data_IF_007725402522
#
_entry.id   IF_007725402522
#
_cell.length_a   1.000
_cell.length_b   1.000
_cell.length_c   1.000
_cell.angle_alpha   90.00
_cell.angle_beta   90.00
_cell.angle_gamma   90.00
#
_symmetry.space_group_name_H-M   'P 1'
#
loop_
_entity.id
_entity.type
_entity.pdbx_description
1 polymer ?
#
# COMPACT_ATOMS: atom_id res chain seq x y z
N UNK A 1 20.24 -21.78 10.04
CA UNK A 1 19.52 -21.15 9.88
C UNK A 1 19.13 -20.78 12.01
N UNK A 2 19.38 -22.26 12.43
CA UNK A 2 19.51 -21.92 14.11
C UNK A 2 20.37 -20.98 14.34
N UNK A 3 21.39 -20.98 14.46
CA UNK A 3 22.58 -19.85 14.62
C UNK A 3 22.12 -18.72 14.25
N UNK A 4 21.54 -18.04 12.93
CA UNK A 4 21.02 -16.81 12.46
C UNK A 4 19.66 -16.78 13.40
N UNK A 5 19.02 -17.19 14.12
CA UNK A 5 18.24 -17.55 14.71
C UNK A 5 18.67 -16.57 16.48
N UNK A 6 19.42 -17.63 16.60
CA UNK A 6 19.63 -16.84 18.30
C UNK A 6 20.41 -15.75 17.91
N UNK A 7 20.98 -15.06 17.10
CA UNK A 7 21.44 -13.61 17.04
C UNK A 7 20.23 -12.76 16.55
N UNK A 8 19.31 -13.13 15.94
CA UNK A 8 18.24 -12.48 15.56
C UNK A 8 17.48 -11.30 16.52
N UNK A 9 17.75 -10.18 16.33
CA UNK A 9 16.56 -9.49 16.72
C UNK A 9 15.38 -8.87 16.41
N UNK A 10 14.55 -9.05 15.70
CA UNK A 10 13.79 -9.03 14.38
C UNK A 10 12.72 -7.94 15.62
N UNK A 11 12.51 -6.78 15.61
CA UNK A 11 11.43 -5.70 16.10
C UNK A 11 10.55 -5.25 14.96
N UNK A 12 9.80 -4.42 15.12
CA UNK A 12 8.96 -3.62 14.76
C UNK A 12 7.71 -4.23 13.85
N UNK A 13 7.32 -4.05 12.22
CA UNK A 13 5.87 -4.97 12.33
C UNK A 13 5.76 -5.71 11.98
N UNK A 14 4.60 -6.88 11.19
CA UNK A 14 5.18 -8.25 11.30
C UNK A 14 5.56 -8.13 9.54
N UNK A 15 5.68 -7.19 9.24
CA UNK A 15 6.11 -7.20 7.35
C UNK A 15 8.14 -6.95 8.41
N UNK A 16 8.35 -6.56 8.60
CA UNK A 16 9.57 -6.25 9.41
C UNK A 16 10.17 -7.70 9.53
N UNK A 17 9.66 -8.17 10.47
CA UNK A 17 10.05 -9.42 10.72
C UNK A 17 10.00 -10.35 9.78
N UNK A 18 9.02 -10.19 8.85
CA UNK A 18 8.93 -11.44 8.05
C UNK A 18 10.61 -11.02 6.93
N UNK A 19 10.95 -9.86 6.48
CA UNK A 19 12.02 -9.35 6.01
C UNK A 19 13.03 -10.02 6.93
N UNK A 20 13.20 -9.90 7.99
CA UNK A 20 14.07 -10.13 8.91
C UNK A 20 14.46 -12.00 8.66
N UNK A 21 13.27 -12.83 8.85
CA UNK A 21 13.05 -14.06 8.49
C UNK A 21 13.68 -14.49 6.94
N UNK A 22 13.40 -13.57 6.11
CA UNK A 22 13.25 -13.53 4.47
C UNK A 22 15.29 -13.83 4.12
N UNK A 23 15.63 -12.72 5.01
CA UNK A 23 16.92 -12.52 4.82
C UNK A 23 17.59 -13.30 5.34
N UNK A 24 17.54 -13.80 6.65
CA UNK A 24 18.06 -15.23 7.32
C UNK A 24 17.75 -16.60 6.30
N UNK A 25 17.17 -16.98 5.76
CA UNK A 25 16.65 -17.37 4.71
C UNK A 25 17.50 -17.54 3.58
N UNK A 26 17.12 -16.72 3.15
CA UNK A 26 18.38 -15.91 2.01
C UNK A 26 19.87 -15.83 1.99
N UNK A 27 20.36 -15.92 3.29
CA UNK A 27 21.89 -16.30 3.56
C UNK A 27 21.74 -18.15 3.33
N UNK A 28 20.94 -18.80 3.79
CA UNK A 28 20.96 -20.05 3.87
C UNK A 28 20.51 -20.61 2.07
N UNK A 29 19.76 -19.66 1.36
CA UNK A 29 20.09 -20.27 -0.11
C UNK A 29 21.08 -19.88 -0.76
N UNK A 30 21.39 -18.57 -0.68
CA UNK A 30 22.82 -18.57 -0.84
C UNK A 30 24.38 -19.34 -0.29
N UNK A 31 24.05 -19.88 0.25
CA UNK A 31 24.68 -21.24 0.56
C UNK A 31 24.71 -22.61 0.31
N UNK A 32 23.36 -22.66 0.05
CA UNK A 32 23.20 -23.81 -0.72
C UNK A 32 22.96 -23.52 -2.27
N UNK A 33 23.37 -22.45 -3.19
CA UNK A 33 23.68 -22.33 -3.95
C UNK A 33 22.08 -22.63 -5.30
N UNK A 34 21.07 -22.14 -4.03
CA UNK A 34 19.73 -21.96 -4.93
C UNK A 34 19.83 -20.51 -5.65
N UNK A 35 20.28 -20.13 -6.60
CA UNK A 35 19.97 -19.31 -7.59
C UNK A 35 18.73 -19.07 -8.56
N UNK A 36 18.38 -18.27 -8.61
CA UNK A 36 16.79 -18.17 -9.93
C UNK A 36 17.28 -16.54 -10.51
N UNK A 37 17.08 -17.20 -12.01
CA UNK A 37 17.44 -15.95 -13.15
C UNK A 37 15.97 -14.94 -12.80
N UNK A 38 16.42 -13.66 -12.20
CA UNK A 38 15.29 -12.33 -12.60
C UNK A 38 14.24 -12.63 -13.58
N UNK A 39 12.76 -12.80 -12.93
CA UNK A 39 11.52 -13.10 -14.25
C UNK A 39 11.97 -11.31 -14.91
N UNK A 40 11.03 -11.71 -16.17
CA UNK A 40 10.39 -10.73 -16.90
C UNK A 40 9.94 -9.66 -16.72
N UNK A 41 8.70 -10.31 -15.40
CA UNK A 41 7.61 -9.42 -14.93
C UNK A 41 8.10 -8.66 -14.25
N UNK A 42 9.14 -8.75 -13.38
CA UNK A 42 9.78 -8.47 -12.19
C UNK A 42 9.81 -6.83 -12.13
N UNK A 43 10.70 -6.37 -13.37
CA UNK A 43 10.96 -4.75 -13.32
C UNK A 43 9.18 -3.83 -13.22
N UNK A 44 7.94 -4.56 -13.82
CA UNK A 44 6.79 -4.15 -14.66
C UNK A 44 6.36 -4.58 -13.00
N UNK A 45 6.50 -5.26 -11.62
CA UNK A 45 5.71 -5.34 -10.72
C UNK A 45 6.40 -4.43 -9.87
N UNK A 46 7.85 -4.34 -9.58
CA UNK A 46 8.54 -3.03 -8.87
C UNK A 46 7.88 -1.44 -8.92
N UNK A 47 7.85 -1.73 -10.35
CA UNK A 47 7.30 -0.21 -10.86
C UNK A 47 5.51 0.23 -10.56
N UNK A 48 4.70 -1.43 -10.55
CA UNK A 48 3.61 -0.75 -9.76
C UNK A 48 3.75 -1.05 -8.56
N UNK A 49 5.01 -1.59 -7.50
CA UNK A 49 4.58 -1.25 -6.19
C UNK A 49 4.90 -0.01 -6.00
N UNK A 50 5.94 0.45 -6.66
CA UNK A 50 6.79 2.10 -6.46
C UNK A 50 5.22 3.22 -6.87
N UNK A 51 4.67 3.16 -7.57
CA UNK A 51 3.70 4.15 -8.03
C UNK A 51 2.42 3.54 -6.98
N UNK A 52 2.29 2.70 -6.57
CA UNK A 52 1.49 2.47 -5.14
C UNK A 52 1.67 3.39 -4.12
N UNK A 53 3.06 3.25 -3.76
CA UNK A 53 3.96 3.73 -2.81
C UNK A 53 4.03 5.45 -2.67
N UNK A 54 3.90 5.75 -4.23
CA UNK A 54 3.75 7.36 -4.18
C UNK A 54 2.50 7.80 -4.70
N UNK A 55 1.32 7.13 -4.74
CA UNK A 55 -0.11 7.15 -4.26
C UNK A 55 -0.34 7.60 -3.18
N UNK A 56 0.07 6.83 -1.98
CA UNK A 56 0.34 7.00 -0.73
C UNK A 56 0.88 8.17 -0.05
N UNK A 57 2.33 8.42 -0.38
CA UNK A 57 2.66 9.48 -0.36
C UNK A 57 1.78 10.85 -0.80
N UNK A 58 1.75 10.81 -1.92
CA UNK A 58 0.71 11.85 -2.04
C UNK A 58 -0.47 12.11 -1.72
N UNK A 59 -1.19 10.82 -1.40
CA UNK A 59 -2.45 11.11 0.11
C UNK A 59 -1.93 11.44 0.97
N UNK A 60 -0.59 11.23 1.79
CA UNK A 60 -0.22 11.67 2.97
C UNK A 60 -0.15 13.40 2.88
N UNK A 61 0.49 13.39 1.67
CA UNK A 61 0.88 14.64 1.52
C UNK A 61 -0.41 15.57 1.26
N UNK A 62 -2.01 15.79 0.66
CA UNK A 62 -2.66 15.93 0.76
C UNK A 62 -3.21 16.38 2.07
N UNK A 63 -3.62 15.31 2.92
CA UNK A 63 -3.96 15.17 4.55
C UNK A 63 -2.99 16.25 5.12
N UNK A 64 -1.72 16.36 4.94
CA UNK A 64 -0.65 17.41 5.25
C UNK A 64 -1.29 19.07 4.69
N UNK A 65 -1.69 19.16 3.73
CA UNK A 65 -1.96 20.48 3.46
C UNK A 65 -3.60 20.74 3.82
N UNK A 66 -4.25 19.67 3.78
CA UNK A 66 -5.76 20.10 4.70
C UNK A 66 -5.36 20.28 5.98
N UNK A 67 -4.59 19.39 6.72
CA UNK A 67 -4.20 20.48 8.13
C UNK A 67 -3.46 21.81 7.97
N UNK A 68 -2.88 22.01 6.92
CA UNK A 68 -2.73 23.95 6.90
C UNK A 68 -4.03 24.78 6.74
N UNK A 69 -4.83 24.00 5.98
CA UNK A 69 -6.34 24.63 5.86
C UNK A 69 -6.90 25.08 6.90
N UNK A 70 -7.15 23.84 7.92
CA UNK A 70 -7.54 23.84 9.03
C UNK A 70 -7.32 25.00 10.39
N UNK A 71 -6.09 25.07 10.02
CA UNK A 71 -4.82 25.62 11.26
C UNK A 71 -3.42 25.80 10.65
N UNK A 72 -3.68 27.06 10.01
CA UNK A 72 -2.35 27.56 9.53
C UNK A 72 -0.95 27.73 10.31
N UNK A 73 -1.22 27.95 11.67
CA UNK A 73 -0.16 27.44 12.68
C UNK A 73 0.42 26.41 12.90
N UNK A 74 -0.07 25.70 12.59
CA UNK A 74 0.40 24.14 12.74
C UNK A 74 2.21 23.81 11.97
N UNK A 75 1.63 25.09 10.82
CA UNK A 75 3.35 25.16 9.98
C UNK A 75 4.30 25.44 11.43
N UNK A 76 3.92 26.43 12.26
CA UNK A 76 5.10 26.26 12.72
C UNK A 76 5.34 25.55 13.89
N UNK A 77 4.48 24.63 14.40
CA UNK A 77 4.72 23.57 15.26
C UNK A 77 4.75 22.49 14.52
N UNK A 78 4.94 21.71 13.15
CA UNK A 78 5.19 20.74 13.16
C UNK A 78 6.79 21.10 12.29
N UNK A 79 7.22 22.20 11.82
CA UNK A 79 8.39 22.76 10.92
C UNK A 79 8.13 22.55 9.24
N UNK A 80 8.36 23.18 7.90
CA UNK A 80 8.27 23.56 6.76
C UNK A 80 8.01 22.38 6.38
N UNK A 81 9.20 21.50 6.93
CA UNK A 81 9.83 20.14 6.16
C UNK A 81 8.77 19.14 6.13
N UNK A 82 7.63 18.75 7.17
CA UNK A 82 6.47 18.00 7.16
C UNK A 82 5.43 18.44 6.54
N UNK A 83 5.39 19.31 5.78
CA UNK A 83 4.78 19.62 4.72
C UNK A 83 4.86 19.59 3.40
N UNK A 84 6.15 19.49 3.32
CA UNK A 84 7.08 19.51 2.06
C UNK A 84 6.44 18.17 0.94
N UNK A 85 6.61 18.19 -0.21
CA UNK A 85 5.85 16.98 -1.25
C UNK A 85 7.48 16.16 -1.24
N UNK A 86 7.31 15.37 -1.38
CA UNK A 86 8.43 13.97 -2.05
C UNK A 86 8.85 14.74 -3.23
N UNK A 87 10.49 14.43 -3.55
CA UNK A 87 11.04 14.92 -4.28
C UNK A 87 10.72 14.00 -5.69
N UNK A 88 10.28 13.07 -5.72
CA UNK A 88 9.68 12.31 -6.68
C UNK A 88 8.28 12.30 -7.13
N UNK A 89 7.50 13.36 -6.47
CA UNK A 89 6.43 13.76 -7.19
C UNK A 89 6.04 15.41 -7.63
N UNK A 90 6.11 14.78 -9.25
CA UNK A 90 6.14 16.38 -9.46
C UNK A 90 4.65 17.04 -10.48
N UNK A 91 4.42 18.00 -10.86
CA UNK A 91 3.15 18.65 -11.10
C UNK A 91 2.27 17.66 -12.23
N UNK A 92 3.72 16.73 -12.82
CA UNK A 92 2.55 16.41 -14.21
C UNK A 92 1.87 14.70 -13.82
N UNK A 93 2.84 14.05 -12.61
CA UNK A 93 2.31 13.36 -12.37
C UNK A 93 1.41 13.26 -11.22
N UNK A 94 1.27 14.23 -10.57
CA UNK A 94 -0.18 14.73 -9.94
C UNK A 94 -1.27 15.00 -10.80
N UNK A 95 -1.58 15.47 -11.92
CA UNK A 95 -2.65 15.72 -12.90
C UNK A 95 -2.71 14.15 -13.41
N UNK A 96 -2.08 13.30 -13.54
CA UNK A 96 -1.92 12.05 -14.37
C UNK A 96 -2.36 11.41 -13.37
N UNK A 97 -2.38 11.27 -11.86
CA UNK A 97 -2.68 10.28 -10.85
C UNK A 97 -4.16 10.87 -10.80
N UNK A 98 -4.03 12.16 -10.66
CA UNK A 98 -5.73 12.49 -10.49
C UNK A 98 -6.74 12.46 -10.89
N UNK A 99 -5.95 12.25 -12.48
CA UNK A 99 -6.66 11.55 -13.54
C UNK A 99 -7.34 10.17 -13.71
N UNK A 100 -6.18 9.42 -13.05
CA UNK A 100 -6.44 8.10 -12.76
C UNK A 100 -7.09 7.49 -11.56
N UNK A 101 -7.33 8.69 -10.96
CA UNK A 101 -8.42 8.21 -9.50
C UNK A 101 -9.45 8.69 -9.53
N UNK A 102 -10.17 9.74 -10.87
CA UNK A 102 -11.17 9.69 -11.03
C UNK A 102 -11.66 8.69 -12.44
N UNK A 103 -10.43 8.20 -13.21
CA UNK A 103 -11.02 7.34 -13.66
C UNK A 103 -11.33 5.68 -13.19
N UNK A 104 -10.61 5.77 -12.25
CA UNK A 104 -10.43 4.09 -11.15
C UNK A 104 -12.18 4.54 -10.41
N UNK A 105 -12.36 5.32 -10.38
CA UNK A 105 -13.95 5.69 -8.98
C UNK A 105 -14.99 5.87 -10.41
N UNK A 106 -14.61 6.00 -11.47
CA UNK A 106 -15.42 5.97 -12.78
C UNK A 106 -16.26 4.54 -12.94
N UNK A 107 -14.69 3.46 -13.28
CA UNK A 107 -14.69 2.24 -13.34
C UNK A 107 -15.69 1.40 -11.78
N UNK A 108 -14.68 1.82 -10.71
CA UNK A 108 -15.55 1.20 -9.84
C UNK A 108 -17.18 1.43 -9.55
N UNK A 109 -17.69 2.73 -9.57
CA UNK A 109 -18.87 2.81 -9.87
C UNK A 109 -20.09 2.21 -10.77
N UNK A 110 -19.65 1.79 -11.40
CA UNK A 110 -19.82 1.24 -13.01
C UNK A 110 -19.72 -0.50 -12.85
N UNK A 111 -19.11 -0.86 -12.27
CA UNK A 111 -18.61 -2.52 -11.77
C UNK A 111 -19.28 -2.46 -10.63
N UNK A 112 -19.88 -1.51 -10.06
CA UNK A 112 -20.76 -1.72 -8.65
C UNK A 112 -22.33 -1.44 -8.82
N UNK A 113 -22.30 -0.89 -10.16
CA UNK A 113 -24.29 -0.23 -10.94
C UNK A 113 -24.20 -1.76 -11.72
N UNK A 114 -23.44 -2.06 -12.63
CA UNK A 114 -23.81 -3.80 -13.53
C UNK A 114 -23.82 -4.64 -11.90
N UNK A 115 -22.73 -5.12 -11.33
CA UNK A 115 -22.89 -6.05 -10.06
C UNK A 115 -24.41 -6.07 -9.24
N UNK A 116 -24.79 -4.83 -9.14
CA UNK A 116 -26.26 -4.46 -8.60
C UNK A 116 -27.18 -4.81 -9.61
N UNK A 117 -27.22 -4.47 -10.61
CA UNK A 117 -27.91 -5.31 -11.52
C UNK A 117 -28.54 -6.36 -11.55
N UNK A 118 -27.28 -7.24 -11.98
CA UNK A 118 -26.78 -8.49 -12.25
C UNK A 118 -27.45 -9.45 -11.39
N UNK A 119 -27.51 -8.68 -9.95
CA UNK A 119 -27.77 -9.94 -8.63
C UNK A 119 -30.10 -9.54 -8.90
N UNK A 120 -30.18 -7.87 -9.17
CA UNK A 120 -31.63 -7.60 -8.93
C UNK A 120 -32.34 -8.37 -10.34
N UNK A 121 -31.59 -8.47 -11.50
CA UNK A 121 -31.96 -9.67 -12.39
C UNK A 121 -31.94 -11.44 -11.58
N UNK A 122 -31.24 -11.46 -11.32
CA UNK A 122 -31.23 -12.97 -10.51
C UNK A 122 -32.66 -13.12 -9.18
N UNK A 123 -32.93 -11.56 -8.87
CA UNK A 123 -33.93 -11.90 -7.81
C UNK A 123 -35.00 -11.46 -8.40
N UNK A 124 -35.61 -11.29 -9.81
CA UNK A 124 -36.39 -11.00 -10.50
C UNK A 124 -37.01 -9.79 -10.62
N UNK A 125 -35.96 -8.83 -9.65
CA UNK A 125 -36.07 -7.36 -9.91
C UNK A 125 -35.72 -6.58 -11.05
N UNK A 126 -37.00 -5.35 -11.16
CA UNK A 126 -35.93 -4.77 -12.33
C UNK A 126 -35.20 -3.87 -12.56
N UNK A 127 -33.98 -3.75 -13.08
CA UNK A 127 -33.02 -3.60 -13.47
C UNK A 127 -32.88 -1.94 -12.98
N UNK A 128 -31.76 -1.29 -12.63
CA UNK A 128 -31.53 -0.13 -12.01
C UNK A 128 -31.99 0.97 -13.47
N UNK A 129 -32.16 2.02 -13.25
CA UNK A 129 -32.27 2.84 -14.46
C UNK A 129 -31.21 3.68 -14.79
N UNK A 130 -30.73 3.76 -15.92
CA UNK A 130 -29.59 4.99 -16.40
C UNK A 130 -28.82 5.86 -15.70
N UNK A 131 -30.11 6.57 -15.08
CA UNK A 131 -30.17 7.78 -14.87
C UNK A 131 -29.69 7.62 -13.23
N UNK A 132 -30.03 6.48 -12.71
CA UNK A 132 -29.17 6.40 -11.12
C UNK A 132 -27.55 6.03 -11.18
N UNK A 133 -27.34 5.31 -12.38
CA UNK A 133 -25.90 5.04 -12.55
C UNK A 133 -25.41 6.72 -13.12
N UNK A 134 -26.16 7.67 -13.79
CA UNK A 134 -25.71 9.06 -13.86
C UNK A 134 -25.50 10.07 -12.29
N UNK A 135 -26.50 9.65 -11.62
CA UNK A 135 -26.70 10.13 -10.60
C UNK A 135 -25.21 9.61 -9.98
N UNK A 136 -24.97 8.54 -9.67
CA UNK A 136 -24.15 7.83 -9.02
C UNK A 136 -22.29 8.33 -9.63
N UNK A 137 -22.43 8.62 -11.00
CA UNK A 137 -21.37 9.05 -11.59
C UNK A 137 -21.34 10.66 -11.53
N UNK A 138 -22.17 11.14 -10.13
CA UNK A 138 -21.92 12.86 -10.09
C UNK A 138 -20.67 12.60 -9.39
N UNK A 139 -20.68 11.96 -8.86
CA UNK A 139 -19.57 11.81 -7.62
C UNK A 139 -18.60 11.85 -7.98
N UNK A 140 -18.10 11.11 -9.36
CA UNK A 140 -16.58 11.07 -9.72
C UNK A 140 -16.27 12.81 -10.61
N UNK A 141 -17.37 13.32 -11.70
CA UNK A 141 -17.23 14.41 -12.19
C UNK A 141 -16.84 15.62 -10.79
N UNK A 142 -18.28 15.14 -9.36
CA UNK A 142 -17.62 16.09 -8.44
C UNK A 142 -16.21 16.12 -8.24
N UNK A 143 -15.56 14.64 -7.53
CA UNK A 143 -14.16 14.47 -7.27
C UNK A 143 -13.00 15.63 -8.91
N UNK A 144 -13.21 15.27 -10.13
CA UNK A 144 -12.48 15.83 -11.16
C UNK A 144 -12.90 17.24 -11.51
N UNK A 145 -13.91 17.92 -10.64
CA UNK A 145 -14.12 19.76 -10.52
C UNK A 145 -12.88 20.00 -9.47
N UNK A 146 -12.56 18.84 -7.93
CA UNK A 146 -12.33 19.01 -6.84
C UNK A 146 -11.06 19.14 -7.56
N UNK A 147 -10.18 18.14 -8.44
CA UNK A 147 -9.01 18.31 -8.53
C UNK A 147 -8.50 19.43 -9.68
N UNK A 148 -9.55 20.10 -10.14
CA UNK A 148 -9.35 21.05 -11.06
C UNK A 148 -9.45 22.28 -10.34
N UNK A 149 -9.77 22.43 -9.50
CA UNK A 149 -9.85 23.57 -8.39
C UNK A 149 -8.36 23.29 -7.32
N UNK A 150 -7.95 22.50 -7.22
CA UNK A 150 -6.95 22.26 -6.55
C UNK A 150 -5.38 22.43 -7.64
N UNK A 151 -5.64 21.90 -8.00
CA UNK A 151 -4.52 22.61 -9.39
C UNK A 151 -4.48 23.75 -9.87
N UNK A 152 -5.57 24.64 -9.71
CA UNK A 152 -5.43 26.12 -10.05
C UNK A 152 -4.98 26.87 -8.57
N UNK A 153 -5.50 26.60 -7.74
CA UNK A 153 -5.54 27.43 -6.78
C UNK A 153 -4.67 26.62 -5.43
N UNK A 154 -3.63 25.53 -5.80
CA UNK A 154 -2.23 25.31 -5.47
C UNK A 154 -3.16 24.82 -4.27
N UNK A 155 -4.39 25.05 -3.40
CA UNK A 155 -4.62 24.51 -1.70
C UNK A 155 -5.75 23.82 -2.31
N UNK A 156 -5.17 22.44 -1.14
CA UNK A 156 -6.15 21.12 -0.78
C UNK A 156 -6.99 21.58 0.31
N UNK A 157 -8.29 21.78 -0.07
CA UNK A 157 -9.46 22.03 1.02
C UNK A 157 -9.70 21.16 1.98
N UNK A 158 -10.11 21.46 3.12
CA UNK A 158 -10.52 20.67 4.08
C UNK A 158 -12.00 20.50 4.28
N UNK A 159 -12.48 19.40 3.39
CA UNK A 159 -14.17 19.06 3.09
C UNK A 159 -14.49 17.99 3.36
N UNK A 160 -15.17 18.04 4.84
CA UNK A 160 -15.82 16.64 5.18
C UNK A 160 -16.99 17.09 6.50
N UNK A 161 -17.62 16.86 7.00
CA UNK A 161 -18.38 16.80 8.54
C UNK A 161 -18.09 16.24 9.44
N UNK A 162 -17.19 16.73 10.68
CA UNK A 162 -16.23 16.39 11.42
C UNK A 162 -14.64 15.91 11.29
N UNK A 163 -14.01 16.73 10.13
CA UNK A 163 -12.54 16.37 10.19
C UNK A 163 -12.12 17.74 11.16
N UNK A 164 -10.95 17.02 11.75
CA UNK A 164 -10.55 17.49 12.88
C UNK A 164 -8.79 17.68 12.98
N UNK A 165 -8.01 18.11 13.02
CA UNK A 165 -7.14 17.88 12.88
C UNK A 165 -6.31 16.53 13.61
N UNK A 166 -6.90 16.00 15.07
CA UNK A 166 -6.59 14.83 15.35
C UNK A 166 -6.44 13.93 14.44
N UNK A 167 -7.91 13.53 13.93
CA UNK A 167 -8.02 12.69 12.94
C UNK A 167 -7.68 12.71 11.53
N UNK A 168 -6.81 13.99 10.99
CA UNK A 168 -6.00 13.89 9.92
C UNK A 168 -4.71 13.12 10.44
N UNK A 169 -4.19 13.72 11.80
CA UNK A 169 -3.09 12.94 12.23
C UNK A 169 -3.29 11.62 12.27
N UNK A 170 -4.35 10.87 12.73
CA UNK A 170 -4.67 9.66 13.21
C UNK A 170 -4.72 9.20 11.35
N UNK A 171 -4.99 9.52 10.23
CA UNK A 171 -4.87 8.90 8.72
C UNK A 171 -3.68 8.77 8.28
N UNK A 172 -2.98 10.27 8.44
CA UNK A 172 -1.64 10.64 8.26
C UNK A 172 -0.56 9.17 8.84
N UNK A 173 -0.85 8.52 9.86
CA UNK A 173 0.25 7.80 10.56
C UNK A 173 -0.40 6.62 10.33
N UNK A 174 -1.75 6.47 10.14
CA UNK A 174 -2.17 5.12 9.30
C UNK A 174 -1.53 4.49 7.90
N UNK A 175 -1.28 5.78 7.52
CA UNK A 175 -0.38 6.06 5.62
C UNK A 175 0.72 5.67 5.88
N UNK A 176 1.61 6.26 6.63
CA UNK A 176 3.06 6.03 7.13
C UNK A 176 3.15 5.12 7.53
N UNK A 177 2.09 4.12 8.24
CA UNK A 177 2.70 2.93 8.51
C UNK A 177 2.23 1.82 7.26
N UNK A 178 1.47 2.21 6.15
CA UNK A 178 1.06 1.65 4.97
C UNK A 178 1.78 1.85 4.08
N UNK A 179 2.62 3.07 4.05
CA UNK A 179 4.07 3.14 2.87
C UNK A 179 4.86 2.24 3.53
N UNK A 180 5.50 2.43 4.82
CA UNK A 180 6.72 1.83 5.48
C UNK A 180 6.32 0.36 5.08
N UNK A 181 5.33 -0.34 5.24
CA UNK A 181 5.32 -1.95 4.78
C UNK A 181 4.98 -2.01 4.08
N UNK A 182 4.71 -1.73 2.77
CA UNK A 182 5.12 -1.61 1.60
C UNK A 182 6.00 -1.05 1.08
N UNK A 183 7.36 -0.39 1.17
CA UNK A 183 8.50 -0.23 1.20
C UNK A 183 8.93 -1.56 1.64
N UNK A 184 9.16 -1.49 2.66
CA UNK A 184 10.08 -3.05 3.37
C UNK A 184 9.28 -4.25 2.01
N UNK A 185 8.11 -4.48 2.01
CA UNK A 185 7.70 -5.93 1.17
C UNK A 185 8.56 -5.58 -0.52
N UNK A 186 8.67 -3.78 -0.67
CA UNK A 186 9.42 -3.65 -2.59
C UNK A 186 10.99 -4.09 -1.83
N UNK A 187 11.24 -3.87 -0.91
CA UNK A 187 12.67 -4.14 -0.48
C UNK A 187 13.22 -5.95 -0.66
N UNK A 188 12.21 -6.30 0.61
CA UNK A 188 12.51 -8.05 0.58
C UNK A 188 11.81 -8.55 -0.80
N UNK A 189 11.46 -7.91 -1.60
CA UNK A 189 11.30 -8.64 -3.69
C UNK A 189 12.56 -8.02 -4.02
N UNK A 190 12.70 -7.41 -4.03
CA UNK A 190 14.55 -6.61 -4.53
C UNK A 190 15.18 -7.43 -4.30
N UNK A 191 15.59 -7.78 -2.88
CA UNK A 191 16.43 -8.35 -2.31
C UNK A 191 16.74 -9.78 -2.85
N UNK A 192 15.44 -10.34 -2.93
CA UNK A 192 15.50 -11.73 -3.06
C UNK A 192 15.09 -11.94 -4.42
N UNK A 193 15.14 -11.06 -6.05
CA UNK A 193 15.18 -11.30 -7.14
C UNK A 193 16.08 -12.36 -7.88
N UNK A 194 17.05 -12.50 -6.98
CA UNK A 194 17.90 -13.85 -7.95
C UNK A 194 18.27 -15.13 -6.88
N UNK A 195 17.21 -15.11 -5.83
CA UNK A 195 17.68 -16.37 -4.89
C UNK A 195 16.31 -17.04 -4.76
N UNK A 196 16.10 -18.43 -4.88
CA UNK A 196 15.17 -19.18 -4.57
C UNK A 196 14.80 -19.46 -3.61
N UNK A 197 14.10 -18.56 -2.29
CA UNK A 197 13.96 -18.93 -0.90
C UNK A 197 13.38 -20.30 -0.18
N UNK A 198 12.24 -20.87 -2.19
CA UNK A 198 11.48 -22.16 -1.68
C UNK A 198 12.12 -22.93 -1.23
N UNK A 199 13.13 -23.41 -1.90
CA UNK A 199 14.24 -24.82 -1.65
C UNK A 199 14.80 -24.82 -0.78
N UNK A 200 15.25 -23.76 -0.35
CA UNK A 200 16.02 -23.58 1.51
C UNK A 200 15.49 -23.95 2.32
N UNK A 201 13.84 -23.45 1.82
CA UNK A 201 13.19 -23.56 3.01
C UNK A 201 12.55 -24.45 3.59
N UNK A 202 11.92 -25.36 2.43
CA UNK A 202 11.60 -26.58 2.65
C UNK A 202 12.20 -27.72 2.49
N UNK A 203 13.34 -27.86 1.97
CA UNK A 203 14.34 -28.76 1.79
C UNK A 203 15.62 -28.76 3.20
N UNK A 204 15.69 -27.37 3.14
CA UNK A 204 16.66 -27.05 4.34
C UNK A 204 17.09 -26.51 5.51
N UNK A 205 15.92 -26.50 6.15
CA UNK A 205 15.93 -25.77 7.37
C UNK A 205 14.26 -26.27 8.24
N UNK A 206 14.85 -26.51 9.22
CA UNK A 206 14.28 -27.57 9.86
C UNK A 206 12.98 -26.64 10.22
N UNK A 207 11.29 -27.29 10.06
CA UNK A 207 10.16 -26.33 10.14
C UNK A 207 10.27 -25.81 11.25
N UNK A 208 10.66 -26.95 12.44
CA UNK A 208 10.58 -25.85 14.31
C UNK A 208 11.19 -25.25 14.52
N UNK A 209 12.27 -24.70 13.64
CA UNK A 209 13.16 -23.42 13.80
C UNK A 209 11.94 -22.46 13.30
N UNK A 210 11.38 -22.33 12.13
CA UNK A 210 10.20 -21.28 11.41
C UNK A 210 9.26 -21.28 12.70
N UNK A 211 8.63 -22.61 13.52
CA UNK A 211 7.58 -22.43 14.73
C UNK A 211 8.24 -21.82 15.95
N UNK A 212 9.43 -21.92 15.76
CA UNK A 212 10.43 -21.06 16.69
C UNK A 212 10.22 -19.59 16.78
N UNK A 213 10.62 -19.40 15.46
CA UNK A 213 10.73 -17.89 15.01
C UNK A 213 9.30 -17.64 15.59
N UNK A 214 8.23 -18.00 15.02
CA UNK A 214 6.48 -17.43 14.85
C UNK A 214 6.05 -16.97 16.22
N UNK A 215 6.72 -18.22 17.06
CA UNK A 215 6.80 -18.13 18.84
C UNK A 215 7.43 -17.38 19.28
N UNK A 216 8.54 -16.82 19.02
CA UNK A 216 9.36 -15.95 19.74
C UNK A 216 9.22 -14.11 19.68
N UNK A 217 8.74 -13.80 18.09
CA UNK A 217 8.68 -12.54 17.05
C UNK A 217 6.87 -12.43 17.39
N UNK A 218 5.97 -13.27 17.98
CA UNK A 218 4.58 -13.19 17.68
C UNK A 218 3.94 -12.74 16.29
N UNK A 219 4.61 -13.83 14.80
CA UNK A 219 4.37 -13.47 13.24
C UNK A 219 3.32 -14.50 13.26
N UNK A 220 2.33 -14.57 12.86
CA UNK A 220 1.69 -16.00 12.37
C UNK A 220 2.15 -16.72 11.87
N UNK A 221 2.32 -18.07 11.53
CA UNK A 221 2.73 -19.16 10.71
C UNK A 221 2.04 -19.21 9.31
N UNK A 222 1.36 -18.37 9.26
CA UNK A 222 0.36 -18.33 7.42
C UNK A 222 1.26 -17.19 6.71
N UNK A 223 2.10 -16.61 7.43
CA UNK A 223 3.13 -15.68 6.59
C UNK A 223 4.23 -15.95 6.23
N UNK A 224 4.39 -17.86 6.47
CA UNK A 224 5.89 -18.85 6.19
C UNK A 224 5.01 -19.91 5.60
N UNK A 225 4.19 -21.03 5.83
CA UNK A 225 3.83 -21.69 5.31
C UNK A 225 1.95 -21.40 5.17
N UNK A 226 2.05 -21.79 3.32
CA UNK A 226 0.68 -21.99 2.61
C UNK A 226 0.24 -22.82 3.11
N UNK A 227 -1.61 -22.98 3.20
CA UNK A 227 -2.60 -24.16 3.81
C UNK A 227 -1.76 -25.60 3.75
N UNK A 228 -1.17 -26.11 2.52
CA UNK A 228 -0.86 -27.19 2.06
C UNK A 228 0.52 -27.72 2.72
N UNK A 229 1.23 -26.59 3.58
CA UNK A 229 2.94 -27.04 4.15
C UNK A 229 2.49 -26.61 5.87
N UNK A 230 1.27 -26.29 6.02
CA UNK A 230 1.04 -26.15 7.11
C UNK A 230 0.22 -27.58 8.41
#
# INVERSE_FOLDING_TARGET
>A
MGALLKEMNATGTVAEKVKAYNDANRKVAILCNHKRTVGAAHANQMEKMSERIKGCRYQKWRLKQQMLDLDPSIKKKKGAEFFKMDEDIDEDWIREHQAFLVEEQRQKIRKKFDKDNEKRAAEGEKEMKVSELEERMEVATEMEKKFKKENKTGKVEAEGRGVTIERIENNIARLEQRVDNMSVQAQDKEDNKEVALGTSKINYIDPRLTAVFTKRFNVPIEKFFSKALR
#
